data_IF_302139848869
#
_entry.id   IF_302139848869
#
_cell.length_a   1.000
_cell.length_b   1.000
_cell.length_c   1.000
_cell.angle_alpha   90.00
_cell.angle_beta   90.00
_cell.angle_gamma   90.00
#
_symmetry.space_group_name_H-M   'P 1'
#
loop_
_entity.id
_entity.type
_entity.pdbx_description
1 polymer ?
#
# COMPACT_ATOMS: atom_id res chain seq x y z
N UNK A 1 -38.65 10.84 4.48
CA UNK A 1 -37.84 12.15 4.29
C UNK A 1 -36.19 11.38 4.73
N UNK A 2 -35.56 11.15 3.30
CA UNK A 2 -34.55 9.77 3.42
C UNK A 2 -33.35 10.76 2.29
N UNK A 3 -32.52 11.79 3.25
CA UNK A 3 -31.52 12.49 2.50
C UNK A 3 -30.29 10.99 2.26
N UNK A 4 -30.37 11.00 1.13
CA UNK A 4 -28.77 10.10 0.26
C UNK A 4 -27.80 11.47 1.57
N UNK A 5 -26.82 9.45 1.92
CA UNK A 5 -25.44 10.18 2.26
C UNK A 5 -24.99 10.41 1.00
N UNK A 6 -24.50 11.60 1.07
CA UNK A 6 -23.24 11.75 -0.21
C UNK A 6 -21.89 11.27 -0.48
N UNK A 7 -21.84 9.92 -0.99
CA UNK A 7 -20.49 9.59 -1.71
C UNK A 7 -19.69 10.63 -1.63
N UNK A 8 -19.17 11.38 -1.71
CA UNK A 8 -18.02 12.50 -1.97
C UNK A 8 -17.01 11.93 -2.39
N UNK A 9 -16.37 11.50 -3.48
CA UNK A 9 -15.16 11.97 -3.47
C UNK A 9 -14.16 12.84 -3.30
N UNK A 10 -13.96 12.92 -2.02
CA UNK A 10 -12.82 13.84 -1.61
C UNK A 10 -11.56 14.30 -2.69
N UNK A 11 -11.61 15.09 -3.30
CA UNK A 11 -10.61 15.24 -4.11
C UNK A 11 -9.81 16.45 -3.27
N UNK A 12 -9.15 15.67 -2.08
CA UNK A 12 -7.84 15.96 -1.11
C UNK A 12 -6.92 15.19 -1.68
N UNK A 13 -5.42 16.26 -1.81
CA UNK A 13 -4.17 16.34 -2.05
C UNK A 13 -3.02 16.08 -0.86
N UNK A 14 -2.82 15.39 -0.31
CA UNK A 14 -1.33 15.00 0.18
C UNK A 14 -0.19 14.77 0.13
N UNK A 15 1.05 15.20 0.65
CA UNK A 15 2.40 14.85 0.29
C UNK A 15 2.48 13.70 1.45
N UNK A 16 2.98 12.72 0.96
CA UNK A 16 3.50 11.46 1.08
C UNK A 16 5.15 11.34 1.23
N UNK A 17 5.83 11.21 2.69
CA UNK A 17 7.15 11.29 2.75
C UNK A 17 7.77 9.44 3.22
N UNK A 18 7.86 9.07 3.03
CA UNK A 18 8.79 7.45 3.05
C UNK A 18 10.11 7.88 3.93
N UNK A 19 9.61 7.39 5.36
CA UNK A 19 10.38 7.23 6.14
C UNK A 19 10.90 5.85 6.43
N UNK A 20 10.54 4.96 6.37
CA UNK A 20 11.18 3.25 6.58
C UNK A 20 10.62 2.26 5.76
N UNK A 21 11.43 1.37 5.10
CA UNK A 21 10.57 0.51 4.45
C UNK A 21 10.00 -0.59 5.89
N UNK A 22 9.17 -1.29 5.73
CA UNK A 22 8.73 -2.18 6.44
C UNK A 22 8.70 -3.69 6.07
N UNK A 23 8.29 -3.84 4.69
CA UNK A 23 7.87 -4.99 3.80
C UNK A 23 8.10 -4.43 2.33
N UNK A 24 8.78 -4.75 1.85
CA UNK A 24 9.37 -4.43 0.10
C UNK A 24 9.84 -5.34 -0.34
N UNK A 25 10.33 -5.52 -1.63
CA UNK A 25 10.29 -6.60 -2.65
C UNK A 25 9.72 -7.06 -3.91
N UNK A 26 10.93 -7.62 -4.63
CA UNK A 26 10.14 -7.82 -5.86
C UNK A 26 9.35 -8.75 -5.92
N UNK A 27 8.30 -9.22 -6.53
CA UNK A 27 7.51 -10.76 -6.77
C UNK A 27 6.56 -10.60 -5.23
N UNK A 28 6.14 -9.65 -4.59
CA UNK A 28 5.83 -9.79 -3.30
C UNK A 28 4.45 -9.59 -3.37
N UNK A 29 3.91 -8.62 -4.47
CA UNK A 29 2.69 -8.33 -4.74
C UNK A 29 2.57 -6.34 -3.95
N UNK A 30 1.90 -6.27 -3.10
CA UNK A 30 1.82 -4.54 -2.80
C UNK A 30 3.28 -4.77 -1.50
N UNK A 31 3.95 -3.37 -1.63
CA UNK A 31 4.85 -2.34 -0.76
C UNK A 31 4.43 -1.90 0.43
N UNK A 32 4.50 -2.46 1.34
CA UNK A 32 4.78 -1.74 2.73
C UNK A 32 5.78 -1.05 3.46
N UNK A 33 5.21 0.28 3.60
CA UNK A 33 6.37 1.25 4.20
C UNK A 33 5.74 2.43 5.18
N UNK A 34 6.53 2.82 5.77
CA UNK A 34 5.82 3.67 7.12
C UNK A 34 6.57 4.74 6.21
N UNK A 35 5.28 6.09 6.19
CA UNK A 35 5.12 7.30 6.05
C UNK A 35 4.91 8.28 6.82
N UNK A 36 5.08 9.50 6.12
CA UNK A 36 4.52 10.89 7.26
C UNK A 36 3.78 11.25 6.47
N UNK A 37 2.45 11.44 6.50
CA UNK A 37 1.61 12.42 5.75
C UNK A 37 0.99 13.76 6.05
N UNK A 38 1.49 14.68 4.73
CA UNK A 38 1.15 16.11 5.29
C UNK A 38 -0.21 16.34 4.14
N UNK A 39 -1.20 16.98 4.49
CA UNK A 39 -2.36 16.95 3.75
C UNK A 39 -2.57 18.46 3.53
N UNK A 40 -2.74 18.58 1.71
CA UNK A 40 -2.71 19.80 1.61
C UNK A 40 -4.01 20.17 2.26
N UNK A 41 -4.02 21.56 3.10
CA UNK A 41 -4.99 21.95 4.01
C UNK A 41 -5.68 22.85 2.75
N UNK A 42 -6.87 23.35 2.86
CA UNK A 42 -7.85 24.02 2.23
C UNK A 42 -7.19 25.06 3.44
N UNK A 43 -7.62 26.41 2.86
CA UNK A 43 -6.69 27.79 3.43
C UNK A 43 -7.41 28.09 4.81
N UNK A 44 -8.18 26.96 5.70
CA UNK A 44 -8.67 27.82 6.58
C UNK A 44 -8.15 27.19 7.99
N UNK A 45 -7.27 26.26 7.69
CA UNK A 45 -6.50 25.60 8.96
C UNK A 45 -5.39 24.97 8.42
N UNK A 46 -4.03 25.12 9.06
CA UNK A 46 -3.03 24.11 8.93
C UNK A 46 -3.15 22.54 9.31
N UNK A 47 -2.93 21.42 9.21
CA UNK A 47 -3.84 20.44 9.17
C UNK A 47 -2.32 19.79 9.36
N UNK A 48 -2.05 19.22 10.91
CA UNK A 48 -0.95 18.76 11.72
C UNK A 48 -0.48 17.59 10.71
N UNK A 49 0.58 17.02 10.38
CA UNK A 49 1.28 16.11 9.76
C UNK A 49 1.20 14.51 11.11
N UNK A 50 1.17 13.51 10.47
CA UNK A 50 1.03 12.05 10.84
C UNK A 50 1.48 11.52 10.38
N UNK A 51 1.62 10.25 11.59
CA UNK A 51 2.61 8.97 10.58
C UNK A 51 1.53 7.85 10.25
N UNK A 52 1.56 7.06 8.95
CA UNK A 52 0.72 6.38 8.55
C UNK A 52 1.52 4.92 8.22
N UNK A 53 1.03 3.62 7.80
CA UNK A 53 1.84 2.68 7.07
C UNK A 53 0.81 3.22 5.66
N UNK A 54 1.88 3.25 4.44
CA UNK A 54 1.15 2.76 3.37
C UNK A 54 1.11 1.89 2.81
N UNK A 55 0.49 1.05 1.94
CA UNK A 55 0.40 -0.44 1.37
C UNK A 55 0.38 0.24 0.02
N UNK A 56 1.41 0.13 -0.95
CA UNK A 56 0.96 0.47 -2.34
C UNK A 56 0.99 -0.72 -3.17
N UNK A 57 -0.03 -0.39 -4.09
CA UNK A 57 -0.29 -1.54 -4.87
C UNK A 57 0.09 -1.44 -6.41
N UNK A 58 1.60 -1.67 -6.89
CA UNK A 58 2.01 -1.35 -7.99
C UNK A 58 2.09 -2.58 -9.04
N UNK A 59 1.74 -2.69 -10.14
CA UNK A 59 2.18 -3.98 -10.61
C UNK A 59 3.33 -4.40 -10.81
N UNK A 60 4.39 -3.11 -10.54
CA UNK A 60 5.79 -3.61 -11.14
C UNK A 60 6.58 -4.40 -10.17
N UNK A 61 5.74 -4.02 -8.66
CA UNK A 61 6.08 -5.57 -7.67
C UNK A 61 5.26 -6.77 -7.70
N UNK A 62 4.24 -7.22 -8.35
CA UNK A 62 3.90 -8.11 -8.51
C UNK A 62 4.98 -9.12 -9.30
N UNK A 63 4.36 -10.28 -9.03
CA UNK A 63 5.11 -11.75 -9.66
C UNK A 63 4.45 -11.48 -11.77
N UNK A 64 5.32 -11.21 -12.53
CA UNK A 64 5.26 -11.81 -13.42
C UNK A 64 4.97 -13.12 -14.33
N UNK A 65 5.45 -14.31 -13.14
CA UNK A 65 5.35 -15.35 -13.41
C UNK A 65 3.91 -16.18 -12.57
N UNK A 66 3.30 -16.62 -13.46
CA UNK A 66 2.31 -17.49 -12.68
C UNK A 66 2.21 -18.16 -11.88
N UNK A 67 1.71 -18.93 -10.29
CA UNK A 67 2.21 -19.53 -9.64
C UNK A 67 1.62 -21.18 -10.08
N UNK A 68 1.03 -20.91 -10.78
CA UNK A 68 0.19 -22.19 -12.07
C UNK A 68 1.03 -22.07 -13.39
N UNK A 69 2.43 -22.94 -13.30
CA UNK A 69 3.05 -23.06 -14.89
C UNK A 69 3.44 -21.24 -15.27
N UNK A 70 5.05 -21.91 -15.55
CA UNK A 70 5.91 -20.58 -15.99
C UNK A 70 5.07 -19.84 -16.91
N UNK A 71 4.04 -19.39 -16.99
CA UNK A 71 3.20 -18.71 -17.96
C UNK A 71 3.17 -17.15 -17.38
N UNK A 72 3.29 -16.12 -18.82
CA UNK A 72 3.33 -14.75 -17.85
C UNK A 72 1.57 -14.65 -17.13
N UNK A 73 1.78 -13.80 -15.92
CA UNK A 73 0.47 -13.45 -15.05
C UNK A 73 0.14 -11.86 -15.49
N UNK A 74 -1.30 -11.46 -15.51
CA UNK A 74 -1.39 -10.36 -15.65
C UNK A 74 -1.11 -9.51 -14.21
N UNK A 75 -0.26 -8.61 -14.04
CA UNK A 75 0.23 -8.12 -12.66
C UNK A 75 -0.49 -6.70 -12.58
N UNK A 76 -1.22 -6.29 -13.64
CA UNK A 76 -2.08 -5.21 -13.17
C UNK A 76 -3.40 -5.80 -12.56
N UNK A 77 -3.69 -7.00 -13.28
CA UNK A 77 -5.02 -7.46 -12.80
C UNK A 77 -5.11 -7.74 -11.29
N UNK A 78 -3.82 -8.50 -10.83
CA UNK A 78 -3.56 -8.95 -9.65
C UNK A 78 -2.99 -7.79 -8.48
N UNK A 79 -2.70 -6.56 -9.00
CA UNK A 79 -2.40 -5.32 -8.24
C UNK A 79 -3.58 -4.81 -7.66
N UNK A 80 -4.46 -5.08 -8.89
CA UNK A 80 -5.44 -4.59 -8.93
C UNK A 80 -6.55 -4.95 -7.82
N UNK A 81 -6.73 -6.27 -7.95
CA UNK A 81 -7.80 -7.22 -7.53
C UNK A 81 -6.72 -7.03 -5.90
N UNK A 82 -5.61 -7.23 -5.39
CA UNK A 82 -5.53 -7.41 -4.25
C UNK A 82 -5.61 -5.41 -3.23
N UNK A 83 -5.57 -5.01 -4.03
CA UNK A 83 -6.27 -3.72 -3.79
C UNK A 83 -7.62 -3.38 -3.56
N UNK A 84 -8.32 -3.73 -4.45
CA UNK A 84 -10.02 -4.07 -4.14
C UNK A 84 -10.44 -4.93 -2.83
N UNK A 85 -10.02 -5.65 -2.98
CA UNK A 85 -10.21 -7.15 -2.08
C UNK A 85 -9.69 -6.06 -0.69
N UNK A 86 -8.58 -5.63 -0.12
CA UNK A 86 -8.34 -4.92 0.85
C UNK A 86 -8.62 -3.92 1.49
N UNK A 87 -9.28 -2.71 -0.02
CA UNK A 87 -9.72 -1.52 0.35
C UNK A 87 -11.76 -1.95 1.09
N UNK A 88 -11.83 -2.59 -0.26
CA UNK A 88 -13.21 -3.28 0.58
C UNK A 88 -13.46 -3.57 1.78
N UNK A 89 -12.64 -4.99 2.31
CA UNK A 89 -12.42 -5.18 3.54
C UNK A 89 -12.22 -4.31 4.70
N UNK A 90 -11.61 -3.26 4.65
CA UNK A 90 -11.39 -2.03 5.74
C UNK A 90 -12.60 -1.20 5.48
N UNK A 91 -13.50 -0.64 4.31
CA UNK A 91 -14.73 -0.13 4.34
C UNK A 91 -15.70 -1.11 5.24
N UNK A 92 -15.94 -2.46 5.02
CA UNK A 92 -16.76 -3.33 5.49
C UNK A 92 -16.50 -3.32 7.00
N UNK A 93 -15.13 -3.19 7.65
CA UNK A 93 -14.85 -3.06 8.76
C UNK A 93 -15.13 -1.52 9.35
N UNK A 94 -14.72 -0.30 8.95
CA UNK A 94 -15.29 0.75 9.22
C UNK A 94 -16.70 1.06 9.16
N UNK A 95 -17.71 0.13 8.60
CA UNK A 95 -18.85 0.75 8.19
C UNK A 95 -19.87 -0.41 9.66
N UNK A 96 -19.19 -1.43 10.28
CA UNK A 96 -19.39 -2.34 10.53
C UNK A 96 -19.12 -1.75 12.45
N UNK A 97 -18.58 -0.75 12.75
CA UNK A 97 -17.07 0.27 13.81
C UNK A 97 -17.06 -1.33 14.60
N UNK A 98 -16.17 -1.83 13.85
CA UNK A 98 -15.58 -3.14 14.41
C UNK A 98 -14.06 -3.08 14.71
N UNK A 99 -13.69 -1.83 13.18
CA UNK A 99 -12.25 -1.53 13.66
C UNK A 99 -11.47 -0.90 15.03
N UNK A 100 -12.47 -0.35 15.81
CA UNK A 100 -11.36 -0.03 16.90
C UNK A 100 -11.04 -0.53 17.86
N UNK A 101 -11.16 -2.13 17.60
CA UNK A 101 -10.71 -3.29 18.54
C UNK A 101 -10.07 -4.41 17.61
N UNK A 102 -9.49 -4.64 16.82
CA UNK A 102 -8.88 -5.84 15.98
C UNK A 102 -8.24 -5.48 15.00
N UNK A 103 -8.35 -4.03 14.12
CA UNK A 103 -8.15 -3.71 13.06
C UNK A 103 -7.04 -2.55 13.52
N UNK A 104 -6.06 -2.15 12.47
CA UNK A 104 -5.44 -0.65 12.66
C UNK A 104 -6.79 0.51 11.59
N UNK A 105 -6.53 1.92 12.42
CA UNK A 105 -7.83 2.48 12.26
C UNK A 105 -6.84 2.66 10.51
N UNK A 106 -7.90 3.10 9.68
CA UNK A 106 -8.07 3.01 8.47
C UNK A 106 -8.53 4.64 7.88
N UNK A 107 -7.13 5.17 7.31
CA UNK A 107 -7.01 6.48 6.77
C UNK A 107 -7.54 6.69 5.41
N UNK A 108 -7.92 5.63 4.78
CA UNK A 108 -8.78 5.81 3.41
C UNK A 108 -7.52 5.33 2.07
N UNK A 109 -8.30 5.26 0.68
CA UNK A 109 -7.62 4.64 -0.23
C UNK A 109 -7.33 5.99 -1.09
N UNK A 110 -6.09 6.01 -1.92
CA UNK A 110 -5.00 6.99 -2.04
C UNK A 110 -4.76 6.44 -3.36
N UNK A 111 -4.88 7.32 -4.71
CA UNK A 111 -4.18 7.20 -6.18
C UNK A 111 -3.03 8.47 -6.31
N UNK A 112 -2.07 7.80 -6.98
CA UNK A 112 -0.97 8.93 -7.55
C UNK A 112 -0.29 8.49 -8.92
N UNK A 113 -0.24 9.47 -9.60
CA UNK A 113 0.32 8.96 -11.74
C UNK A 113 1.94 9.28 -11.31
N UNK A 114 2.45 8.38 -11.72
CA UNK A 114 4.01 8.50 -12.27
C UNK A 114 4.10 8.55 -13.40
N UNK A 115 4.46 9.49 -13.99
CA UNK A 115 4.85 9.53 -15.39
C UNK A 115 6.25 8.92 -15.40
N UNK A 116 6.19 7.92 -16.82
CA UNK A 116 7.20 6.68 -17.25
C UNK A 116 7.50 7.18 -18.91
N UNK A 117 8.77 7.24 -18.63
CA UNK A 117 9.17 7.01 -20.62
C UNK A 117 9.75 5.97 -20.45
N UNK A 118 8.99 5.52 -21.58
CA UNK A 118 9.18 4.24 -22.46
C UNK A 118 9.15 4.10 -24.01
N UNK A 119 10.88 3.98 -24.40
CA UNK A 119 11.30 4.35 -25.62
C UNK A 119 10.78 5.40 -26.27
N UNK A 120 10.87 6.46 -25.68
CA UNK A 120 10.73 7.91 -26.03
C UNK A 120 9.63 8.35 -25.97
N UNK A 121 8.34 7.52 -25.65
CA UNK A 121 6.99 7.68 -25.65
C UNK A 121 7.06 8.29 -23.79
N UNK A 122 6.13 9.37 -23.88
CA UNK A 122 5.78 9.63 -22.04
C UNK A 122 4.41 8.83 -22.21
N UNK A 123 4.52 7.54 -20.83
CA UNK A 123 3.22 7.43 -20.16
C UNK A 123 2.77 7.81 -18.54
N UNK A 124 1.56 7.77 -18.57
CA UNK A 124 1.41 7.65 -16.82
C UNK A 124 1.26 6.01 -16.27
N UNK A 125 2.10 5.84 -15.53
CA UNK A 125 1.61 4.69 -14.43
C UNK A 125 0.60 5.13 -13.30
N UNK A 126 -0.51 4.13 -13.25
CA UNK A 126 -1.91 4.77 -12.21
C UNK A 126 -1.05 4.20 -10.81
N UNK A 127 -1.04 4.15 -9.88
CA UNK A 127 -0.52 3.39 -8.64
C UNK A 127 -1.94 3.81 -7.36
N UNK A 128 -2.29 2.60 -6.89
CA UNK A 128 -2.72 2.74 -6.06
C UNK A 128 -2.60 2.40 -4.74
N UNK A 129 -2.86 3.34 -3.73
CA UNK A 129 -1.90 2.72 -2.21
C UNK A 129 -3.70 2.83 -0.66
N UNK A 130 -3.37 2.16 0.16
CA UNK A 130 -3.91 2.11 1.41
C UNK A 130 -3.27 2.72 2.50
N UNK A 131 -3.96 3.39 2.96
CA UNK A 131 -3.09 4.53 4.75
C UNK A 131 -3.94 3.57 5.42
N UNK A 132 -3.02 3.26 6.19
CA UNK A 132 -3.74 2.63 7.76
C UNK A 132 -2.88 3.11 8.82
N UNK A 133 -3.26 2.90 9.54
CA UNK A 133 -2.15 3.66 11.34
C UNK A 133 -1.15 2.45 11.35
N UNK A 134 0.17 3.60 11.63
CA UNK A 134 1.44 3.24 12.25
C UNK A 134 1.51 2.45 13.85
N UNK A 135 1.28 0.79 13.55
CA UNK A 135 1.37 0.18 14.58
C UNK A 135 2.98 0.11 15.09
N UNK A 136 3.24 0.88 16.48
CA UNK A 136 4.82 1.47 16.72
C UNK A 136 5.34 -0.08 17.59
N UNK A 137 4.65 -1.01 17.60
CA UNK A 137 4.74 -2.08 18.60
C UNK A 137 5.72 -3.33 17.84
N UNK A 138 5.89 -4.22 18.69
CA UNK A 138 6.78 -5.05 18.22
C UNK A 138 6.07 -6.02 17.40
N UNK A 139 5.82 -6.38 16.20
CA UNK A 139 5.48 -7.56 15.50
C UNK A 139 5.58 -9.11 16.16
N UNK A 140 4.60 -10.12 16.01
CA UNK A 140 4.34 -10.93 16.56
C UNK A 140 5.95 -11.92 16.26
N UNK A 141 6.30 -11.71 15.20
CA UNK A 141 7.31 -12.64 14.76
C UNK A 141 8.34 -12.03 15.35
N UNK A 142 8.84 -10.95 15.86
CA UNK A 142 10.28 -10.55 16.70
C UNK A 142 9.50 -10.86 17.91
N UNK A 143 8.92 -11.20 18.33
CA UNK A 143 8.59 -11.82 20.04
C UNK A 143 8.78 -13.28 19.79
N UNK A 144 9.16 -14.08 18.79
CA UNK A 144 9.08 -15.66 18.55
C UNK A 144 10.50 -15.90 18.79
N UNK A 145 10.72 -16.63 19.73
CA UNK A 145 12.04 -17.14 20.62
C UNK A 145 12.65 -17.74 19.68
N UNK A 146 13.91 -17.29 18.66
CA UNK A 146 14.27 -18.30 17.92
C UNK A 146 15.45 -19.05 18.27
N UNK A 147 14.34 -20.18 18.04
CA UNK A 147 15.21 -21.45 18.40
C UNK A 147 15.57 -22.23 16.71
N UNK A 148 15.23 -21.63 15.95
CA UNK A 148 15.87 -22.51 14.29
C UNK A 148 16.63 -20.94 13.36
N UNK A 149 17.66 -21.15 12.73
CA UNK A 149 17.93 -20.38 11.84
C UNK A 149 17.03 -20.28 10.68
N UNK A 150 16.79 -18.84 10.69
CA UNK A 150 15.65 -18.05 9.56
C UNK A 150 16.03 -17.97 8.27
N UNK A 151 15.52 -19.23 7.47
CA UNK A 151 15.56 -19.38 6.23
C UNK A 151 15.32 -18.21 5.36
N UNK A 152 14.42 -17.22 5.42
CA UNK A 152 13.63 -16.38 5.30
C UNK A 152 14.48 -14.91 5.25
N UNK A 153 15.92 -14.53 5.53
CA UNK A 153 16.69 -13.75 5.70
C UNK A 153 17.27 -13.86 3.89
N UNK A 154 16.93 -13.70 3.40
CA UNK A 154 17.21 -12.94 2.03
C UNK A 154 18.38 -11.68 2.07
N UNK A 155 19.54 -11.97 1.83
CA UNK A 155 20.35 -10.29 1.50
C UNK A 155 19.75 -9.81 0.79
N UNK A 156 19.62 -8.54 0.78
CA UNK A 156 19.57 -7.16 0.47
C UNK A 156 18.56 -7.33 -0.79
N UNK A 157 17.44 -6.88 -0.89
CA UNK A 157 16.30 -6.52 -1.46
C UNK A 157 16.43 -5.57 -2.44
N UNK A 158 18.04 -4.72 -2.62
CA UNK A 158 18.25 -3.92 -3.59
C UNK A 158 19.12 -4.18 -4.49
N UNK A 159 19.42 -5.69 -4.88
CA UNK A 159 20.10 -6.58 -6.51
C UNK A 159 18.80 -6.81 -7.01
N UNK A 160 18.33 -6.14 -8.28
CA UNK A 160 17.92 -6.80 -9.23
C UNK A 160 18.53 -7.32 -9.68
N UNK A 161 18.01 -9.00 -9.97
CA UNK A 161 18.87 -10.09 -10.93
C UNK A 161 18.58 -9.24 -12.46
N UNK A 162 19.96 -9.21 -13.04
CA UNK A 162 20.03 -8.70 -14.27
C UNK A 162 19.46 -9.75 -15.24
N UNK A 163 18.22 -10.17 -14.47
CA UNK A 163 17.90 -11.62 -15.31
C UNK A 163 16.27 -11.38 -15.83
N UNK A 164 15.88 -10.27 -16.28
CA UNK A 164 14.83 -9.99 -16.64
C UNK A 164 14.56 -9.06 -18.06
#
# INVERSE_FOLDING_TARGET
MVTSGDTRFRNETAQLVITTPIAIGAARGAQIVAVTVTPHGTDTAPVDSYEAVAKIYDPLYYSFESEIGHHPGDCVYSASDDYINEATAYEHLRVARQADFFAPEYYGCWKYTLPITIRESSKIRRISLILIERLRENNILSTRARNSPDLRRGLDSFHYPEEF
#
